data_IF_892744001250
#
_entry.id   IF_892744001250
#
_cell.length_a   1.000
_cell.length_b   1.000
_cell.length_c   1.000
_cell.angle_alpha   90.00
_cell.angle_beta   90.00
_cell.angle_gamma   90.00
#
_symmetry.space_group_name_H-M   'P 1'
#
loop_
_entity.id
_entity.type
_entity.pdbx_description
1 polymer ?
#
# COMPACT_ATOMS: atom_id res chain seq x y z
N UNK A 1 -9.74 -7.51 -21.00
CA UNK A 1 -8.71 -7.43 -20.00
C UNK A 1 -9.83 -7.06 -18.55
N UNK A 2 -9.42 -7.54 -17.66
CA UNK A 2 -10.92 -7.47 -16.64
C UNK A 2 -9.80 -7.13 -15.33
N UNK A 3 -9.68 -6.13 -14.60
CA UNK A 3 -8.86 -5.76 -13.34
C UNK A 3 -9.85 -5.49 -12.21
N UNK A 4 -9.61 -6.11 -10.53
CA UNK A 4 -10.69 -5.99 -10.10
C UNK A 4 -9.77 -6.17 -8.69
N UNK A 5 -10.73 -5.15 -7.67
CA UNK A 5 -9.91 -5.07 -6.42
C UNK A 5 -11.11 -5.26 -5.33
N UNK A 6 -11.88 -6.56 -5.16
CA UNK A 6 -12.91 -7.09 -4.24
C UNK A 6 -12.97 -6.43 -3.26
N UNK A 7 -13.89 -6.36 -2.47
CA UNK A 7 -13.30 -5.61 -0.73
C UNK A 7 -12.93 -6.49 0.10
N UNK A 8 -11.90 -6.57 0.77
CA UNK A 8 -11.00 -7.24 1.57
C UNK A 8 -11.14 -7.33 3.29
N UNK A 9 -12.49 -7.18 3.08
CA UNK A 9 -12.55 -6.88 5.03
C UNK A 9 -13.35 -8.39 5.40
N UNK A 10 -14.00 -8.91 4.42
CA UNK A 10 -13.79 -10.61 5.02
C UNK A 10 -12.52 -11.30 5.94
N UNK A 11 -11.67 -10.51 4.89
CA UNK A 11 -10.17 -11.85 5.23
C UNK A 11 -9.15 -11.02 5.40
N UNK A 12 -9.65 -9.55 6.41
CA UNK A 12 -8.79 -9.20 7.36
C UNK A 12 -8.63 -9.46 8.37
N UNK A 13 -7.75 -9.72 9.79
CA UNK A 13 -7.50 -9.98 11.16
C UNK A 13 -8.17 -9.57 11.52
N UNK A 14 -8.70 -8.26 11.53
CA UNK A 14 -9.54 -6.92 12.45
C UNK A 14 -11.09 -7.26 11.91
N UNK A 15 -11.28 -8.13 10.90
CA UNK A 15 -12.71 -8.26 10.69
C UNK A 15 -13.35 -10.22 11.61
N UNK A 16 -14.62 -9.91 11.04
CA UNK A 16 -15.01 -11.46 11.21
C UNK A 16 -14.68 -12.63 11.19
N UNK A 17 -13.81 -12.56 10.18
CA UNK A 17 -12.91 -13.68 9.17
C UNK A 17 -14.29 -14.84 9.06
N UNK A 18 -15.52 -14.56 8.11
CA UNK A 18 -16.72 -14.95 7.49
C UNK A 18 -16.65 -15.49 6.14
N UNK A 19 -14.92 -14.86 5.96
CA UNK A 19 -14.89 -15.57 4.62
C UNK A 19 -15.52 -14.98 3.68
N UNK A 20 -15.98 -16.63 2.71
CA UNK A 20 -17.37 -16.42 1.70
C UNK A 20 -18.58 -16.30 2.08
N UNK A 21 -18.97 -15.97 3.65
CA UNK A 21 -20.18 -16.32 3.95
C UNK A 21 -20.26 -15.03 4.79
N UNK A 22 -19.58 -14.30 4.09
CA UNK A 22 -19.79 -12.59 4.30
C UNK A 22 -20.84 -11.45 3.14
N UNK A 23 -21.74 -11.40 3.67
CA UNK A 23 -22.64 -10.62 2.76
C UNK A 23 -22.13 -9.78 1.56
N UNK A 24 -21.01 -9.15 1.95
CA UNK A 24 -20.17 -8.31 1.04
C UNK A 24 -18.73 -8.61 0.14
N UNK A 25 -19.01 -10.24 -0.06
CA UNK A 25 -18.20 -11.31 -0.73
C UNK A 25 -19.27 -11.84 -1.90
N UNK A 26 -20.45 -11.32 -1.88
CA UNK A 26 -21.78 -11.78 -2.86
C UNK A 26 -20.94 -11.27 -4.41
N UNK A 27 -20.55 -10.18 -4.48
CA UNK A 27 -20.35 -9.19 -5.76
C UNK A 27 -19.19 -9.85 -6.29
N UNK A 28 -18.33 -10.50 -5.29
CA UNK A 28 -17.17 -11.32 -5.65
C UNK A 28 -17.54 -12.97 -6.25
N UNK A 29 -17.99 -13.58 -5.25
CA UNK A 29 -18.50 -14.77 -5.90
C UNK A 29 -19.40 -14.71 -7.22
N UNK A 30 -20.00 -13.81 -7.55
CA UNK A 30 -20.73 -13.57 -8.90
C UNK A 30 -19.73 -13.58 -9.93
N UNK A 31 -18.78 -11.94 -9.63
CA UNK A 31 -17.23 -12.00 -10.35
C UNK A 31 -16.74 -12.87 -11.18
N UNK A 32 -16.49 -14.06 -10.05
CA UNK A 32 -15.70 -15.44 -10.32
C UNK A 32 -16.20 -16.13 -10.88
N UNK A 33 -18.00 -16.42 -10.84
CA UNK A 33 -18.98 -17.08 -12.13
C UNK A 33 -18.71 -16.42 -13.22
N UNK A 34 -18.95 -15.12 -13.25
CA UNK A 34 -18.82 -14.81 -14.61
C UNK A 34 -17.38 -14.95 -15.75
N UNK A 35 -16.25 -14.90 -14.92
CA UNK A 35 -15.29 -15.44 -15.50
C UNK A 35 -15.26 -16.95 -16.28
N UNK A 36 -15.76 -17.62 -15.52
CA UNK A 36 -16.08 -19.11 -16.31
C UNK A 36 -16.76 -18.90 -17.45
N UNK A 37 -17.97 -18.12 -17.07
CA UNK A 37 -18.60 -17.72 -18.50
C UNK A 37 -18.07 -17.36 -19.73
N UNK A 38 -17.51 -16.16 -19.00
CA UNK A 38 -17.27 -15.02 -20.19
C UNK A 38 -16.10 -15.36 -21.10
N UNK A 39 -15.01 -16.10 -19.75
CA UNK A 39 -13.44 -16.12 -20.11
C UNK A 39 -12.56 -15.38 -20.87
N UNK A 40 -13.06 -13.41 -19.75
CA UNK A 40 -11.71 -13.10 -20.79
C UNK A 40 -10.24 -13.29 -20.60
N UNK A 41 -10.23 -12.67 -21.51
CA UNK A 41 -8.61 -13.09 -22.18
C UNK A 41 -6.80 -12.51 -20.93
N UNK A 42 -7.61 -11.43 -19.86
CA UNK A 42 -6.72 -11.51 -19.16
C UNK A 42 -7.24 -10.84 -18.14
N UNK A 43 -6.71 -11.04 -16.59
CA UNK A 43 -7.51 -10.82 -15.50
C UNK A 43 -6.59 -10.43 -14.71
N UNK A 44 -6.58 -9.92 -13.69
CA UNK A 44 -5.78 -8.90 -12.97
C UNK A 44 -6.67 -8.79 -11.42
N UNK A 45 -5.92 -9.57 -10.71
CA UNK A 45 -6.53 -8.97 -9.46
C UNK A 45 -5.50 -8.96 -8.15
N UNK A 46 -6.37 -7.57 -7.46
CA UNK A 46 -5.64 -7.41 -6.18
C UNK A 46 -6.62 -7.69 -5.27
N UNK A 47 -6.10 -8.24 -3.89
CA UNK A 47 -6.76 -7.99 -2.24
C UNK A 47 -5.28 -8.16 -1.38
N UNK A 48 -5.91 -7.92 -0.10
CA UNK A 48 -5.00 -7.78 0.76
C UNK A 48 -4.01 -8.74 1.68
N UNK A 49 -3.23 -9.08 2.02
CA UNK A 49 -2.45 -10.20 2.24
C UNK A 49 -3.06 -10.99 3.79
N UNK A 50 -3.45 -12.17 3.71
CA UNK A 50 -3.98 -12.84 4.49
C UNK A 50 -4.94 -13.70 3.27
N UNK A 51 -5.59 -12.93 2.08
CA UNK A 51 -6.01 -13.23 1.39
C UNK A 51 -5.70 -14.58 0.19
N UNK A 52 -4.27 -14.93 0.31
CA UNK A 52 -3.97 -15.74 -0.39
C UNK A 52 -4.14 -17.14 0.83
N UNK A 53 -4.83 -17.08 2.00
CA UNK A 53 -4.78 -18.53 2.48
C UNK A 53 -6.73 -18.61 3.12
N UNK A 54 -7.12 -17.69 2.11
CA UNK A 54 -9.19 -17.71 2.53
C UNK A 54 -9.46 -18.41 1.47
N UNK A 55 -10.89 -19.36 1.67
CA UNK A 55 -11.48 -20.17 0.51
C UNK A 55 -11.83 -19.08 -0.35
N UNK A 56 -11.91 -17.74 -0.78
CA UNK A 56 -11.86 -16.90 -1.34
C UNK A 56 -11.14 -16.82 -2.47
N UNK A 57 -9.50 -16.96 -2.17
CA UNK A 57 -8.36 -17.17 -2.49
C UNK A 57 -9.00 -19.37 -3.83
N UNK A 58 -8.93 -19.75 -3.07
CA UNK A 58 -9.22 -21.11 -3.48
C UNK A 58 -10.09 -21.14 -4.35
N UNK A 59 -11.67 -20.84 -4.16
CA UNK A 59 -12.54 -20.37 -5.34
C UNK A 59 -11.95 -19.72 -6.06
N UNK A 60 -10.90 -18.67 -6.25
CA UNK A 60 -10.78 -18.06 -7.27
C UNK A 60 -9.18 -18.85 -8.06
N UNK A 61 -8.62 -19.46 -7.78
CA UNK A 61 -7.92 -20.47 -8.54
C UNK A 61 -8.69 -21.59 -8.92
N UNK A 62 -9.44 -22.34 -8.64
CA UNK A 62 -10.35 -23.43 -8.90
C UNK A 62 -10.79 -23.02 -10.19
N UNK A 63 -11.86 -21.95 -10.10
CA UNK A 63 -12.27 -21.50 -11.51
C UNK A 63 -11.29 -21.11 -12.64
N UNK A 64 -10.15 -20.82 -11.97
CA UNK A 64 -9.34 -20.24 -13.30
C UNK A 64 -8.75 -21.35 -13.65
N UNK A 65 -8.46 -22.40 -12.81
CA UNK A 65 -7.69 -23.67 -13.43
C UNK A 65 -8.83 -24.35 -14.11
N UNK A 66 -10.16 -24.52 -13.54
CA UNK A 66 -11.12 -25.75 -14.25
C UNK A 66 -11.32 -24.65 -15.86
N UNK A 67 -11.15 -23.35 -15.85
CA UNK A 67 -11.76 -22.00 -17.13
C UNK A 67 -10.27 -22.40 -17.95
N UNK A 68 -8.93 -23.36 -17.80
CA UNK A 68 -7.51 -23.04 -18.34
C UNK A 68 -7.24 -21.52 -18.59
N UNK A 69 -7.21 -21.51 -17.52
CA UNK A 69 -6.42 -20.26 -17.34
C UNK A 69 -4.96 -20.55 -16.93
N UNK A 70 -4.06 -19.76 -17.41
CA UNK A 70 -2.59 -19.49 -16.42
C UNK A 70 -2.14 -18.37 -15.48
N UNK A 71 -1.69 -18.61 -14.72
CA UNK A 71 -2.19 -17.52 -13.46
C UNK A 71 -0.46 -17.86 -12.34
N UNK A 72 -0.10 -16.48 -11.81
CA UNK A 72 0.83 -16.09 -11.08
C UNK A 72 0.09 -15.36 -10.19
N UNK A 73 0.22 -16.02 -8.28
CA UNK A 73 0.25 -15.16 -7.04
C UNK A 73 1.73 -14.66 -6.55
N UNK A 74 0.95 -12.72 -5.98
CA UNK A 74 2.33 -12.81 -5.39
C UNK A 74 1.60 -11.95 -4.59
N UNK A 75 2.79 -11.94 -3.21
CA UNK A 75 2.55 -10.42 -2.29
C UNK A 75 3.80 -9.64 -2.35
N UNK A 76 3.67 -8.68 -2.78
CA UNK A 76 4.36 -7.39 -2.85
C UNK A 76 4.07 -5.90 -2.43
N UNK A 77 4.86 -5.31 -1.95
CA UNK A 77 5.23 -4.19 -1.37
C UNK A 77 5.97 -3.10 -1.74
N UNK A 78 5.54 -1.71 -1.95
CA UNK A 78 6.09 -1.07 -2.38
C UNK A 78 7.62 -0.45 -2.36
N UNK A 79 7.86 -0.97 -1.42
CA UNK A 79 9.08 -1.11 -0.77
C UNK A 79 10.36 -1.20 -1.67
N UNK A 80 9.13 -2.43 -2.20
CA UNK A 80 10.55 -3.03 -3.07
C UNK A 80 10.75 -2.89 -4.66
N UNK A 81 9.55 -1.29 -4.68
CA UNK A 81 10.03 -0.60 -5.93
C UNK A 81 10.43 0.58 -5.57
N UNK A 82 11.12 0.81 -4.66
CA UNK A 82 11.96 2.33 -4.09
C UNK A 82 10.85 3.37 -3.36
N UNK A 83 9.60 2.64 -3.15
CA UNK A 83 8.74 3.58 -2.79
C UNK A 83 8.36 3.47 -1.04
N UNK A 84 8.78 4.88 -0.18
CA UNK A 84 8.65 4.53 1.13
C UNK A 84 7.41 4.66 2.20
N UNK A 85 6.70 3.39 1.46
CA UNK A 85 5.86 3.12 2.03
C UNK A 85 5.13 1.55 1.97
N UNK A 86 4.92 1.25 3.56
CA UNK A 86 4.57 0.06 3.73
C UNK A 86 3.43 -0.31 3.09
N UNK A 87 2.75 -1.44 2.49
CA UNK A 87 1.59 -1.85 1.80
C UNK A 87 2.02 -2.74 0.76
N UNK A 88 2.11 -4.40 1.73
CA UNK A 88 1.77 -5.44 1.33
C UNK A 88 0.84 -5.96 1.03
N UNK A 89 0.27 -6.41 -0.20
CA UNK A 89 -0.46 -6.89 -1.31
C UNK A 89 -0.47 -7.88 -1.37
N UNK A 90 -1.82 -8.57 -1.91
CA UNK A 90 -2.00 -10.08 -2.76
C UNK A 90 -1.99 -9.76 -3.99
N UNK A 91 -1.56 -9.77 -5.26
CA UNK A 91 -1.76 -9.85 -6.21
C UNK A 91 -1.78 -10.90 -6.92
N UNK A 92 -3.08 -11.14 -8.01
CA UNK A 92 -3.24 -12.54 -9.06
C UNK A 92 -3.15 -11.86 -10.57
N UNK A 93 -2.38 -12.31 -11.30
CA UNK A 93 -2.81 -12.38 -12.53
C UNK A 93 -2.70 -13.12 -13.48
N UNK A 94 -3.79 -13.56 -14.64
CA UNK A 94 -4.03 -14.78 -15.18
C UNK A 94 -4.38 -14.61 -16.80
N UNK A 95 -4.01 -15.58 -17.39
CA UNK A 95 -3.62 -15.24 -18.68
C UNK A 95 -4.47 -16.71 -19.36
N UNK A 96 -5.60 -16.21 -20.39
CA UNK A 96 -6.75 -17.71 -20.85
C UNK A 96 -5.48 -18.31 -21.97
N UNK A 97 -5.08 -19.60 -21.93
CA UNK A 97 -4.41 -20.17 -22.60
C UNK A 97 -5.24 -20.12 -23.88
N UNK A 98 -4.25 -20.18 -25.00
CA UNK A 98 -4.70 -20.74 -26.04
C UNK A 98 -4.03 -22.35 -26.03
N UNK A 99 -4.98 -23.14 -27.11
CA UNK A 99 -4.47 -24.81 -27.21
C UNK A 99 -2.83 -24.77 -27.01
N UNK A 100 -2.23 -25.49 -26.19
CA UNK A 100 -0.80 -25.45 -26.33
C UNK A 100 0.00 -24.65 -25.89
N UNK A 101 0.02 -23.80 -24.71
CA UNK A 101 0.92 -23.32 -23.52
C UNK A 101 0.78 -23.92 -22.41
N UNK A 102 1.67 -24.14 -21.54
CA UNK A 102 2.32 -24.34 -20.40
C UNK A 102 2.82 -23.26 -19.72
N UNK A 103 1.52 -22.17 -19.12
CA UNK A 103 2.46 -21.37 -18.15
C UNK A 103 2.35 -22.62 -16.75
N UNK A 104 3.36 -23.22 -16.54
CA UNK A 104 3.46 -24.22 -14.92
C UNK A 104 2.56 -23.45 -13.95
N UNK A 105 1.86 -24.10 -13.43
CA UNK A 105 1.41 -23.99 -12.14
C UNK A 105 2.61 -24.19 -11.41
N UNK A 106 3.04 -22.16 -11.14
CA UNK A 106 4.50 -22.23 -9.92
C UNK A 106 2.80 -22.03 -8.80
N UNK A 107 2.70 -23.77 -8.18
CA UNK A 107 1.95 -23.41 -7.14
C UNK A 107 2.68 -22.56 -5.75
N UNK A 108 3.66 -21.89 -5.89
CA UNK A 108 4.32 -21.40 -5.04
C UNK A 108 3.91 -19.36 -5.30
N UNK A 109 3.37 -18.92 -4.13
CA UNK A 109 3.28 -17.47 -3.92
C UNK A 109 4.59 -16.98 -4.17
N UNK A 110 4.88 -16.18 -5.40
CA UNK A 110 5.79 -15.29 -5.39
C UNK A 110 5.93 -14.20 -4.64
N UNK A 111 7.19 -14.28 -3.85
CA UNK A 111 7.39 -12.37 -3.23
C UNK A 111 8.67 -12.02 -3.89
N UNK A 112 8.77 -11.84 -5.16
CA UNK A 112 9.43 -11.46 -5.76
C UNK A 112 8.99 -11.09 -7.08
N UNK A 113 9.61 -9.55 -7.68
CA UNK A 113 8.69 -9.52 -8.67
C UNK A 113 9.95 -9.65 -9.81
N UNK A 114 9.14 -9.71 -11.19
CA UNK A 114 10.13 -10.03 -12.20
C UNK A 114 10.44 -9.32 -12.69
N UNK A 115 12.73 -9.04 -12.62
CA UNK A 115 13.43 -8.15 -12.94
C UNK A 115 13.66 -7.97 -14.10
N UNK A 116 13.52 -9.08 -15.34
CA UNK A 116 13.54 -9.43 -17.10
C UNK A 116 12.30 -8.23 -17.11
N UNK A 117 11.88 -8.61 -16.97
CA UNK A 117 10.38 -7.75 -17.39
C UNK A 117 10.04 -5.63 -16.95
N UNK A 118 10.83 -4.53 -17.16
CA UNK A 118 11.22 -3.62 -17.41
C UNK A 118 10.29 -2.95 -17.67
N UNK A 119 9.27 -1.68 -17.32
CA UNK A 119 8.73 -0.84 -17.16
C UNK A 119 9.70 -0.11 -18.46
N UNK A 120 8.43 0.58 -19.25
CA UNK A 120 9.41 1.48 -20.03
C UNK A 120 9.53 2.99 -19.47
N UNK A 121 10.88 3.32 -19.63
CA UNK A 121 11.50 4.58 -19.09
C UNK A 121 11.43 4.93 -17.22
N UNK A 122 11.15 3.44 -16.64
CA UNK A 122 11.59 3.18 -14.90
C UNK A 122 12.80 2.59 -14.82
N UNK A 123 12.83 3.81 -14.00
CA UNK A 123 14.54 3.53 -12.94
C UNK A 123 14.30 3.09 -11.89
N UNK A 124 13.41 2.34 -11.42
CA UNK A 124 13.01 1.86 -9.86
C UNK A 124 14.16 0.45 -9.60
N UNK A 125 14.26 0.23 -8.19
CA UNK A 125 14.91 -0.96 -8.25
C UNK A 125 15.16 -2.21 -8.77
N UNK A 126 13.90 -2.57 -9.17
CA UNK A 126 12.98 -3.54 -10.27
C UNK A 126 13.72 -3.41 -11.05
N UNK A 127 13.21 -2.53 -12.13
CA UNK A 127 14.11 -2.14 -13.44
C UNK A 127 15.41 -2.08 -13.70
N UNK A 128 16.04 -1.37 -12.53
CA UNK A 128 17.29 -1.08 -12.50
C UNK A 128 17.97 -2.09 -12.22
N UNK A 129 17.54 -3.21 -11.28
CA UNK A 129 18.16 -4.69 -10.94
C UNK A 129 18.86 -4.35 -9.24
N UNK A 130 18.52 -3.29 -9.00
CA UNK A 130 19.17 -2.92 -7.82
C UNK A 130 18.81 -3.84 -6.45
N UNK A 131 17.59 -4.51 -6.52
CA UNK A 131 16.95 -5.07 -5.42
C UNK A 131 17.03 -6.36 -5.96
N UNK A 132 18.30 -7.14 -7.18
CA UNK A 132 18.34 -8.44 -6.95
C UNK A 132 18.82 -9.12 -6.59
N UNK A 133 19.95 -8.92 -5.67
CA UNK A 133 20.71 -9.36 -4.74
C UNK A 133 19.86 -9.60 -3.13
N UNK A 134 18.47 -8.86 -3.28
CA UNK A 134 17.96 -9.76 -2.08
C UNK A 134 16.99 -10.88 -2.40
N UNK A 135 17.22 -11.54 -3.45
CA UNK A 135 16.30 -12.40 -3.85
C UNK A 135 16.27 -13.83 -3.41
N UNK A 136 17.34 -13.89 -2.49
CA UNK A 136 18.08 -15.35 -1.86
C UNK A 136 17.57 -15.44 -0.62
N UNK A 137 16.63 -14.65 -0.30
CA UNK A 137 16.21 -14.56 1.55
C UNK A 137 14.50 -15.30 1.42
N UNK A 138 14.13 -16.74 1.79
CA UNK A 138 12.70 -17.41 2.13
C UNK A 138 12.21 -16.42 3.03
N UNK A 139 12.04 -15.06 3.52
CA UNK A 139 11.62 -14.38 4.23
C UNK A 139 11.28 -12.65 4.19
N UNK A 140 9.67 -12.76 4.56
CA UNK A 140 9.21 -11.73 3.99
C UNK A 140 9.24 -11.09 4.92
N UNK A 141 10.37 -10.12 4.72
CA UNK A 141 11.67 -8.86 5.38
C UNK A 141 11.66 -7.85 4.11
N UNK A 142 10.74 -7.18 3.96
CA UNK A 142 10.49 -6.14 2.79
C UNK A 142 11.91 -5.04 3.24
N UNK A 143 11.76 -4.72 4.32
CA UNK A 143 12.32 -4.04 4.95
C UNK A 143 14.25 -3.96 4.86
N UNK A 144 14.96 -4.78 4.06
CA UNK A 144 15.55 -4.63 3.50
C UNK A 144 15.90 -3.92 2.39
N UNK A 145 15.00 -3.76 1.38
CA UNK A 145 14.92 -2.59 0.27
C UNK A 145 14.59 -1.39 1.01
N UNK A 146 15.15 -0.50 2.23
CA UNK A 146 14.67 0.29 2.57
C UNK A 146 16.15 1.28 2.07
N UNK A 147 16.86 0.53 1.57
CA UNK A 147 18.39 1.79 2.03
C UNK A 147 18.25 2.04 0.17
N UNK A 148 17.11 1.32 -0.54
CA UNK A 148 16.46 1.40 -2.27
C UNK A 148 15.15 2.37 -2.27
N UNK A 149 14.58 2.98 -1.11
CA UNK A 149 13.53 3.99 -1.35
C UNK A 149 13.91 5.31 -1.14
N UNK A 150 13.42 5.89 -1.51
CA UNK A 150 13.30 7.44 -1.86
C UNK A 150 13.05 8.06 -0.10
N UNK A 151 13.63 9.38 -0.02
CA UNK A 151 13.03 9.37 1.06
C UNK A 151 11.79 10.28 0.91
N UNK A 152 11.22 10.33 2.34
CA UNK A 152 9.78 10.73 2.57
C UNK A 152 9.47 12.11 2.18
N UNK A 153 10.80 13.18 2.12
CA UNK A 153 10.96 14.51 1.72
C UNK A 153 10.58 14.60 -0.05
N UNK A 154 10.81 13.47 -0.92
CA UNK A 154 10.19 13.46 -2.04
C UNK A 154 8.55 13.45 -2.72
N UNK A 155 8.13 13.18 -1.11
CA UNK A 155 6.53 13.00 -1.56
C UNK A 155 5.92 14.05 -0.72
N UNK A 156 6.24 14.97 -0.07
CA UNK A 156 5.90 15.85 0.70
C UNK A 156 5.27 17.30 -0.52
N UNK A 157 4.16 17.79 0.27
CA UNK A 157 4.03 19.17 -0.62
C UNK A 157 4.59 20.45 0.06
N UNK A 158 4.86 20.70 -0.88
CA UNK A 158 5.55 22.18 -1.11
C UNK A 158 4.62 23.46 0.12
N UNK A 159 4.77 23.93 1.23
CA UNK A 159 3.89 25.14 1.66
C UNK A 159 3.24 25.88 1.23
N UNK A 160 4.00 26.05 -0.07
CA UNK A 160 3.19 27.08 -0.88
C UNK A 160 2.42 26.80 -1.78
N UNK A 161 2.12 25.17 -2.06
CA UNK A 161 1.87 24.24 -3.12
C UNK A 161 0.21 24.07 -2.60
N UNK A 162 0.16 23.80 -1.00
CA UNK A 162 -0.87 23.47 -0.88
C UNK A 162 -2.00 23.79 -0.87
N UNK A 163 -3.20 23.75 -1.61
CA UNK A 163 -4.64 24.78 -1.52
C UNK A 163 -5.28 25.14 -0.70
N UNK A 164 -5.44 26.46 -0.57
CA UNK A 164 -5.97 27.32 0.26
C UNK A 164 -6.98 26.30 1.17
N UNK A 165 -7.80 25.39 1.64
CA UNK A 165 -8.45 24.72 1.95
C UNK A 165 -7.63 23.36 2.27
N UNK A 166 -6.29 22.74 2.30
CA UNK A 166 -5.68 21.78 2.21
C UNK A 166 -3.91 21.64 3.37
N UNK A 167 -4.01 22.88 3.77
CA UNK A 167 -3.10 23.02 4.40
C UNK A 167 -3.06 22.26 5.51
N UNK A 168 -1.70 21.97 5.98
CA UNK A 168 -1.29 21.13 6.89
C UNK A 168 -2.27 20.73 8.34
N UNK A 169 -2.57 19.52 8.54
CA UNK A 169 -3.45 19.54 9.57
C UNK A 169 -2.55 19.25 10.96
N UNK A 170 -2.21 19.89 12.15
CA UNK A 170 -1.41 19.78 13.27
C UNK A 170 -2.70 18.26 13.78
N UNK A 171 -1.62 17.82 14.33
CA UNK A 171 -2.61 16.42 15.69
C UNK A 171 -2.92 17.57 16.65
N UNK A 172 -4.29 17.29 17.10
CA UNK A 172 -5.04 18.07 17.92
C UNK A 172 -4.43 17.53 20.03
N UNK A 173 -4.64 18.56 20.57
CA UNK A 173 -3.45 18.20 21.38
C UNK A 173 -4.52 16.99 22.73
N UNK A 174 -5.89 17.12 22.60
CA UNK A 174 -6.50 15.91 23.10
C UNK A 174 -5.99 14.67 22.55
N UNK A 175 -5.46 14.73 21.25
CA UNK A 175 -5.16 13.34 20.42
C UNK A 175 -4.07 13.21 21.02
N UNK A 176 -2.84 14.00 21.06
CA UNK A 176 -1.27 13.86 21.71
C UNK A 176 -1.53 13.82 23.23
N UNK A 177 -2.70 13.89 24.00
CA UNK A 177 -2.72 13.36 25.52
C UNK A 177 -2.92 11.88 25.43
N UNK A 178 -4.09 11.64 25.11
CA UNK A 178 -4.38 9.95 24.54
C UNK A 178 -3.57 8.95 23.94
N UNK A 179 -3.08 9.11 22.89
CA UNK A 179 -2.21 8.19 22.13
C UNK A 179 -0.95 8.71 21.34
N UNK A 180 -0.22 9.62 22.04
CA UNK A 180 0.97 9.75 21.97
C UNK A 180 2.01 9.02 21.12
N UNK A 181 2.39 7.92 22.61
CA UNK A 181 3.00 6.99 22.45
C UNK A 181 2.87 5.90 21.30
N UNK A 182 1.59 6.04 20.72
CA UNK A 182 0.91 5.14 19.54
C UNK A 182 1.47 5.48 18.55
N UNK A 183 2.03 6.50 18.25
CA UNK A 183 2.42 7.64 16.72
C UNK A 183 3.15 6.41 16.31
N UNK A 184 3.21 6.42 15.46
CA UNK A 184 4.33 5.88 14.12
C UNK A 184 4.71 7.50 13.89
N UNK A 185 5.65 8.12 14.50
CA UNK A 185 6.47 9.43 13.74
C UNK A 185 7.33 9.46 12.56
N UNK A 186 7.26 9.78 11.73
CA UNK A 186 8.42 10.13 10.59
C UNK A 186 9.05 11.32 10.45
N UNK A 187 9.94 11.28 9.86
CA UNK A 187 10.53 12.83 9.77
C UNK A 187 10.81 13.05 7.66
N UNK A 188 11.25 14.12 7.43
CA UNK A 188 11.86 14.00 6.05
C UNK A 188 12.86 13.52 5.32
N UNK A 189 13.30 12.91 6.58
CA UNK A 189 14.64 11.89 6.08
C UNK A 189 14.82 10.07 6.39
N UNK A 190 13.12 10.01 6.90
CA UNK A 190 12.89 9.01 7.22
C UNK A 190 12.73 8.17 5.75
N UNK A 191 12.87 6.52 5.68
CA UNK A 191 12.49 6.00 3.92
C UNK A 191 11.59 4.93 4.19
N UNK A 192 10.78 4.98 5.40
CA UNK A 192 9.22 3.99 5.43
C UNK A 192 8.41 4.89 6.17
N UNK A 193 7.38 4.91 5.91
CA UNK A 193 5.93 5.04 6.40
C UNK A 193 5.06 3.77 6.72
N UNK A 194 4.13 3.39 7.55
CA UNK A 194 3.19 2.71 7.92
C UNK A 194 2.11 2.64 6.47
N UNK A 195 1.55 1.78 6.46
CA UNK A 195 0.40 1.33 5.72
C UNK A 195 -0.92 2.03 6.13
N UNK A 196 -1.23 3.47 5.16
CA UNK A 196 -2.36 4.08 5.13
C UNK A 196 -3.58 3.37 5.26
N UNK A 197 -4.67 3.33 6.00
CA UNK A 197 -5.64 2.55 5.65
C UNK A 197 -7.05 3.62 5.85
N UNK A 198 -8.73 3.11 5.47
CA UNK A 198 -9.28 3.90 5.36
C UNK A 198 -9.86 4.74 6.74
N UNK A 199 -9.44 4.32 7.39
CA UNK A 199 -9.53 4.93 8.99
C UNK A 199 -8.46 5.71 9.92
N UNK A 200 -7.52 6.26 8.64
CA UNK A 200 -6.32 7.64 9.41
C UNK A 200 -7.37 8.81 8.99
N UNK A 201 -6.71 9.34 10.05
CA UNK A 201 -7.20 10.83 11.11
C UNK A 201 -8.25 10.38 11.65
N UNK A 202 -8.88 9.23 11.82
CA UNK A 202 -9.66 8.86 12.72
C UNK A 202 -9.52 7.95 13.71
N UNK A 203 -8.51 6.57 13.26
CA UNK A 203 -8.09 5.53 14.77
C UNK A 203 -6.39 6.54 14.45
N UNK A 204 -6.19 6.65 15.90
CA UNK A 204 -4.73 6.68 15.82
C UNK A 204 -3.71 5.62 15.48
N UNK A 205 -4.01 4.83 16.43
CA UNK A 205 -3.21 3.30 15.93
C UNK A 205 -3.12 2.65 14.90
N UNK A 206 -2.04 2.83 14.36
CA UNK A 206 -2.28 1.60 13.54
C UNK A 206 -2.69 1.59 11.69
N UNK A 207 -2.91 3.44 12.07
CA UNK A 207 -3.51 3.83 10.68
C UNK A 207 -2.99 4.21 9.97
N UNK A 208 -1.27 4.49 9.64
CA UNK A 208 -0.64 5.30 8.94
C UNK A 208 1.07 6.19 10.05
N UNK A 209 1.58 6.64 9.52
CA UNK A 209 2.68 7.25 9.91
C UNK A 209 1.97 9.20 9.67
N UNK A 210 2.81 9.35 10.70
CA UNK A 210 2.56 11.00 11.17
C UNK A 210 3.96 11.86 10.84
N UNK A 211 3.46 12.95 10.34
CA UNK A 211 4.70 14.10 10.38
C UNK A 211 5.42 14.94 11.44
N UNK A 212 6.66 14.61 11.35
CA UNK A 212 7.14 15.82 12.56
C UNK A 212 7.52 17.16 11.37
N UNK A 213 7.00 18.24 11.94
CA UNK A 213 7.74 19.26 11.37
C UNK A 213 8.71 20.59 11.51
N UNK A 214 9.29 19.83 12.90
CA UNK A 214 10.55 20.10 13.59
C UNK A 214 12.05 19.19 13.32
N UNK A 215 12.64 20.33 12.91
CA UNK A 215 14.02 19.83 12.62
C UNK A 215 14.34 18.36 13.82
N UNK A 216 15.33 17.44 12.84
CA UNK A 216 16.25 16.92 13.79
C UNK A 216 16.89 17.20 14.68
N UNK A 217 17.41 18.23 14.66
CA UNK A 217 18.13 18.97 16.23
C UNK A 217 17.57 19.62 17.05
N UNK A 218 16.30 20.46 16.30
CA UNK A 218 15.46 20.46 17.35
C UNK A 218 14.56 19.41 18.09
N UNK A 219 14.48 18.73 17.35
CA UNK A 219 13.41 17.15 18.64
C UNK A 219 14.35 16.78 18.90
N UNK A 220 15.96 16.63 18.93
CA UNK A 220 16.73 16.07 19.46
C UNK A 220 17.01 16.83 20.84
N UNK A 221 16.97 18.30 20.94
CA UNK A 221 17.08 19.52 22.04
C UNK A 221 15.84 19.09 22.65
N UNK A 222 14.68 18.96 22.38
CA UNK A 222 13.55 18.70 22.94
C UNK A 222 13.51 17.29 23.63
N UNK A 223 13.96 16.53 22.71
CA UNK A 223 14.00 15.17 23.81
C UNK A 223 15.25 15.07 24.81
N UNK A 224 16.04 15.83 24.74
CA UNK A 224 17.02 15.63 25.84
C UNK A 224 16.22 16.70 27.30
N UNK A 225 15.78 17.96 27.04
CA UNK A 225 14.93 18.70 27.81
C UNK A 225 13.68 17.30 28.37
N UNK A 226 12.97 16.44 27.56
CA UNK A 226 12.25 15.67 28.35
C UNK A 226 12.83 14.54 29.26
N UNK A 227 14.44 14.24 28.81
CA UNK A 227 14.78 13.10 29.68
C UNK A 227 15.38 14.15 30.90
N UNK A 228 15.89 15.25 31.36
CA UNK A 228 16.00 16.04 32.00
C UNK A 228 15.35 15.94 33.01
N UNK A 229 14.04 16.25 32.92
CA UNK A 229 12.68 16.63 33.72
C UNK A 229 12.32 17.96 33.18
N UNK A 230 12.79 18.61 32.24
CA UNK A 230 12.77 20.41 32.25
C UNK A 230 11.39 20.06 31.27
N UNK A 231 10.87 19.54 30.59
CA UNK A 231 9.27 19.50 29.61
C UNK A 231 8.75 18.39 30.20
N UNK A 232 7.79 18.22 30.13
CA UNK A 232 6.44 17.11 30.33
C UNK A 232 6.39 16.69 29.01
N UNK A 233 5.52 15.44 28.71
CA UNK A 233 5.37 14.20 27.98
C UNK A 233 4.84 15.34 27.12
N UNK A 234 3.66 15.80 27.14
CA UNK A 234 2.77 15.82 26.31
C UNK A 234 3.08 17.56 25.81
N UNK A 235 4.14 18.09 26.82
CA UNK A 235 4.99 19.67 26.01
C UNK A 235 5.59 19.39 25.18
N UNK A 236 6.77 18.40 25.51
CA UNK A 236 7.05 17.47 24.02
C UNK A 236 6.54 16.95 23.07
N UNK A 237 5.72 16.18 22.86
CA UNK A 237 4.73 16.33 22.07
C UNK A 237 3.98 17.04 21.07
N UNK A 238 3.39 17.98 21.92
CA UNK A 238 3.16 19.97 21.18
C UNK A 238 4.31 20.44 20.72
N UNK A 239 5.57 20.57 21.16
CA UNK A 239 6.14 21.26 20.16
C UNK A 239 7.03 20.34 19.00
N UNK A 240 7.45 18.92 19.42
CA UNK A 240 7.05 18.20 17.83
C UNK A 240 6.40 18.82 16.64
N UNK A 241 5.61 19.30 16.74
CA UNK A 241 4.45 20.08 15.70
C UNK A 241 4.07 18.86 14.57
N UNK A 242 3.32 18.09 15.38
CA UNK A 242 3.17 16.76 14.29
C UNK A 242 1.80 17.14 13.69
N UNK A 243 1.78 16.49 12.50
CA UNK A 243 0.67 16.45 11.44
C UNK A 243 0.31 15.01 10.89
N UNK A 244 -0.75 15.31 10.23
CA UNK A 244 -1.43 14.33 9.31
C UNK A 244 -0.82 14.35 7.82
N UNK A 245 -0.32 13.42 7.58
CA UNK A 245 -0.28 13.61 5.62
C UNK A 245 -0.97 14.20 5.14
N UNK A 246 -1.08 15.43 4.07
CA UNK A 246 -2.05 15.65 3.11
C UNK A 246 -2.62 14.35 2.37
N UNK A 247 -4.16 14.62 2.02
CA UNK A 247 -4.86 13.79 1.06
C UNK A 247 -3.63 13.57 -0.42
N UNK A 248 -3.28 14.71 -0.73
CA UNK A 248 -2.17 14.59 -1.75
C UNK A 248 -0.91 13.81 -1.08
N UNK A 249 -0.53 14.14 -0.22
CA UNK A 249 1.00 13.70 -0.31
C UNK A 249 0.41 11.93 0.20
N UNK A 250 -0.02 11.20 0.69
CA UNK A 250 -0.79 10.20 0.87
C UNK A 250 -1.34 9.06 -0.90
N UNK A 251 -1.93 10.43 -1.71
CA UNK A 251 -1.39 9.90 -2.86
C UNK A 251 -0.26 9.43 -3.98
N UNK A 252 0.70 10.85 -3.22
CA UNK A 252 2.01 10.76 -3.99
C UNK A 252 2.74 9.61 -3.46
N UNK A 253 2.58 8.89 -2.16
CA UNK A 253 3.20 7.38 -1.86
C UNK A 253 2.69 6.39 -2.40
N UNK A 254 1.36 6.38 -2.89
CA UNK A 254 0.35 5.69 -3.31
C UNK A 254 0.78 5.60 -5.15
N UNK A 255 1.76 6.57 -5.61
CA UNK A 255 2.09 6.59 -6.66
C UNK A 255 1.29 6.86 -7.74
N UNK A 256 -0.01 8.10 -7.01
CA UNK A 256 -0.78 8.53 -8.69
C UNK A 256 -0.24 9.43 -8.72
N UNK A 257 -0.56 10.35 -10.26
CA UNK A 257 -0.20 11.06 -11.14
C UNK A 257 -0.27 12.47 -10.57
N UNK A 258 0.61 13.54 -10.55
CA UNK A 258 0.34 14.69 -10.01
C UNK A 258 -0.83 15.48 -10.51
N UNK A 259 -1.02 15.24 -11.83
CA UNK A 259 -2.35 15.77 -12.12
C UNK A 259 -3.56 15.35 -11.58
N UNK A 260 -3.82 14.15 -10.52
CA UNK A 260 -4.58 13.43 -10.22
C UNK A 260 -5.31 14.16 -9.02
N UNK A 261 -6.57 14.59 -9.05
CA UNK A 261 -7.15 15.98 -8.04
C UNK A 261 -8.51 15.26 -7.56
N UNK A 262 -8.94 15.21 -6.50
CA UNK A 262 -10.66 14.97 -6.02
C UNK A 262 -11.08 16.65 -6.29
N UNK A 263 -12.23 16.08 -6.76
CA UNK A 263 -13.69 16.95 -6.64
C UNK A 263 -13.45 17.94 -5.21
N UNK A 264 -13.53 18.73 -5.60
CA UNK A 264 -13.74 19.77 -4.17
C UNK A 264 -14.81 19.84 -3.17
N UNK A 265 -15.58 18.93 -3.48
CA UNK A 265 -17.12 18.36 -2.79
C UNK A 265 -16.77 17.56 -2.19
N UNK A 266 -15.57 16.32 -2.16
CA UNK A 266 -15.34 15.44 -1.32
C UNK A 266 -14.19 15.54 -0.31
N UNK A 267 -14.92 15.59 1.42
CA UNK A 267 -13.97 16.06 2.14
C UNK A 267 -12.72 15.27 2.72
N UNK A 268 -12.03 15.86 3.38
CA UNK A 268 -10.69 15.54 3.65
C UNK A 268 -10.77 13.93 4.31
N UNK A 269 -11.92 14.19 5.48
CA UNK A 269 -12.47 12.63 5.86
C UNK A 269 -12.39 11.48 4.70
N UNK A 270 -12.92 11.66 3.96
CA UNK A 270 -13.92 10.88 2.98
C UNK A 270 -12.18 10.69 1.66
N UNK A 271 -11.43 11.53 1.09
CA UNK A 271 -10.10 11.34 0.65
C UNK A 271 -9.88 10.30 1.05
N UNK A 272 -8.76 10.04 2.77
CA UNK A 272 -8.39 9.58 3.12
C UNK A 272 -9.07 8.38 3.54
N UNK A 273 -10.56 8.28 3.27
CA UNK A 273 -11.41 6.85 3.19
C UNK A 273 -10.65 6.07 2.21
N UNK A 274 -10.85 7.01 1.10
CA UNK A 274 -10.71 6.36 -0.67
C UNK A 274 -9.18 6.24 -1.04
N UNK A 275 -8.53 6.92 -0.16
CA UNK A 275 -7.07 6.54 -0.60
C UNK A 275 -6.71 5.35 0.18
N UNK A 276 -7.08 4.82 1.12
CA UNK A 276 -7.04 3.70 2.16
C UNK A 276 -6.90 2.13 1.74
N UNK A 277 -8.23 2.76 1.03
CA UNK A 277 -8.64 1.55 -0.20
C UNK A 277 -8.25 1.22 -1.09
N UNK A 278 -6.96 2.42 -1.52
CA UNK A 278 -6.58 2.08 -3.10
C UNK A 278 -5.80 1.40 -3.48
N UNK A 279 -5.38 1.35 -4.20
CA UNK A 279 -4.34 0.52 -4.75
C UNK A 279 -2.46 1.33 -4.97
N UNK A 280 -1.40 0.88 -4.63
CA UNK A 280 -0.27 1.62 -5.36
C UNK A 280 -0.17 1.37 -6.97
N UNK A 281 -0.31 2.45 -6.95
CA UNK A 281 -0.28 2.62 -9.02
C UNK A 281 1.19 1.79 -9.61
N UNK A 282 2.20 2.26 -8.81
CA UNK A 282 3.52 1.81 -9.33
C UNK A 282 3.49 0.66 -9.42
N UNK A 283 3.32 -0.43 -7.91
CA UNK A 283 3.33 -1.69 -8.20
C UNK A 283 2.37 -2.44 -9.22
N UNK A 284 1.30 -2.01 -9.04
CA UNK A 284 -0.12 -2.47 -10.20
C UNK A 284 0.60 -2.21 -11.69
N UNK A 285 0.92 -0.98 -12.15
CA UNK A 285 1.78 -0.86 -13.42
C UNK A 285 2.87 -1.99 -13.68
N UNK A 286 3.43 -2.34 -12.87
CA UNK A 286 5.02 -3.44 -13.12
C UNK A 286 3.70 -4.73 -13.38
N UNK A 287 2.36 -5.34 -12.43
CA UNK A 287 2.03 -6.18 -12.55
C UNK A 287 1.38 -6.90 -13.67
N UNK A 288 0.90 -5.44 -14.00
CA UNK A 288 -0.10 -5.24 -15.07
C UNK A 288 0.83 -5.40 -16.38
N UNK A 289 2.02 -4.65 -16.05
CA UNK A 289 3.09 -5.05 -17.25
C UNK A 289 3.83 -6.32 -17.60
N UNK A 290 4.05 -7.08 -16.53
CA UNK A 290 4.33 -8.56 -16.54
C UNK A 290 2.71 -9.56 -17.05
N UNK A 291 1.46 -9.20 -16.83
CA UNK A 291 1.01 -9.64 -17.65
C UNK A 291 0.87 -9.53 -18.99
N UNK A 292 0.71 -8.40 -19.42
CA UNK A 292 0.70 -8.20 -21.25
C UNK A 292 1.61 -8.25 -21.45
N UNK A 293 2.76 -8.49 -21.07
CA UNK A 293 4.09 -9.21 -21.60
C UNK A 293 4.39 -10.75 -21.46
N UNK A 294 3.50 -11.33 -21.03
CA UNK A 294 3.34 -12.95 -20.55
C UNK A 294 2.92 -13.54 -22.47
#
# INVERSE_FOLDING_TARGET
>A
MWTMSPPCQPYTRNGNMMDLDDPRTVAMKHTLYLISQVRPHYIFFENVKGFESSNGQKMLVSILSESAYSFQEFLLSPLQFGVPNSRLRYYLIAKLEGKGSLMQDLEAISYKPYFDRKLYQCNCPVCSGRSRSLENDHVNHFERNLEFCDRISAYLEADNLAEPHEGHKLIDEKVLEKGFSKLDIVTESSNKTCCFIKCYAKKIEGSGSYYQMTSCEEAHQLKQLLLNGDISSLDYAKRLKLRYFSPREIANFMCFPQSFRFPETVTRAQRYRLLGNSVNVKVVAHVLHWLISA
#
